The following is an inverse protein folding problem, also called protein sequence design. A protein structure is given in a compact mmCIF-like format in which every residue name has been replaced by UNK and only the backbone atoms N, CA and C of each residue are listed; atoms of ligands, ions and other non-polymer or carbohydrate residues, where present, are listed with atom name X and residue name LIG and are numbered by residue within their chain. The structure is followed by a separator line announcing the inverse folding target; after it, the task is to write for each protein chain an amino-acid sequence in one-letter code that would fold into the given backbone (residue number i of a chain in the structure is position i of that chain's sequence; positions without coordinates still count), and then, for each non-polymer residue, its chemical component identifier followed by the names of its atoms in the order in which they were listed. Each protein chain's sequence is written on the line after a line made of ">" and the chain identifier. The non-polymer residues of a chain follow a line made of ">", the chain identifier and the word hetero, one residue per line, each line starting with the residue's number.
data_IF_894098305684
#
_entry.id   IF_894098305684
#
_cell.length_a   1.000
_cell.length_b   1.000
_cell.length_c   1.000
_cell.angle_alpha   90.00
_cell.angle_beta   90.00
_cell.angle_gamma   90.00
#
_symmetry.space_group_name_H-M   'P 1'
#
loop_
_entity.id
_entity.type
_entity.pdbx_description
1 polymer ?
#
# COMPACT_ATOMS: atom_id res chain seq x y z
N UNK A 1 1.79 -10.70 -7.88
CA UNK A 1 1.00 -9.59 -8.27
C UNK A 1 1.58 -8.64 -7.63
N UNK A 2 1.27 -7.72 -7.40
CA UNK A 2 1.96 -6.16 -6.38
C UNK A 2 0.30 -5.70 -6.11
N UNK A 3 0.59 -5.05 -4.90
CA UNK A 3 -0.63 -4.48 -4.60
C UNK A 3 -0.28 -2.63 -4.37
N UNK A 4 -0.83 -2.02 -4.89
CA UNK A 4 -1.11 -0.60 -4.49
C UNK A 4 -1.49 -0.13 -3.45
N UNK A 5 -1.56 0.70 -2.71
CA UNK A 5 -2.31 1.50 -1.20
C UNK A 5 -2.00 3.03 -1.33
N UNK A 6 -3.08 3.67 -1.29
CA UNK A 6 -3.10 4.96 -1.74
C UNK A 6 -3.22 5.92 -0.27
N UNK A 7 -2.78 7.02 0.31
CA UNK A 7 -3.31 7.28 0.92
C UNK A 7 -2.73 8.65 1.01
N UNK A 8 -3.31 10.05 1.59
CA UNK A 8 -2.57 11.14 2.19
C UNK A 8 -1.16 10.63 2.83
N UNK A 9 -0.71 12.00 2.52
CA UNK A 9 0.92 12.33 3.17
C UNK A 9 0.46 12.16 4.72
N UNK A 10 1.00 11.83 5.57
CA UNK A 10 1.17 11.26 7.59
C UNK A 10 -0.17 10.65 7.82
N UNK A 11 -0.85 9.66 7.00
CA UNK A 11 -2.34 8.82 7.61
C UNK A 11 -1.40 7.47 7.98
N UNK A 12 -0.22 7.41 8.01
CA UNK A 12 0.26 6.29 8.78
C UNK A 12 0.79 5.28 8.15
N UNK A 13 0.27 5.26 6.48
CA UNK A 13 0.58 4.44 5.91
C UNK A 13 2.13 3.65 5.84
N UNK A 14 2.93 4.64 6.26
CA UNK A 14 4.91 3.94 6.26
C UNK A 14 4.91 3.49 7.86
N UNK A 15 3.94 3.94 8.52
CA UNK A 15 4.12 3.18 9.84
C UNK A 15 3.53 1.80 9.91
N UNK A 16 2.60 1.66 8.84
CA UNK A 16 2.22 0.07 9.11
C UNK A 16 2.42 -0.69 7.69
N UNK A 17 3.37 -0.07 7.44
CA UNK A 17 4.06 -0.71 5.83
C UNK A 17 4.40 -2.17 6.38
N UNK A 18 4.86 -2.49 7.05
CA UNK A 18 5.52 -4.54 7.55
C UNK A 18 4.09 -4.68 8.01
N UNK A 19 2.94 -4.33 8.30
CA UNK A 19 1.91 -5.01 8.56
C UNK A 19 1.02 -5.27 7.42
N UNK A 20 0.95 -4.59 6.57
CA UNK A 20 0.76 -4.94 5.35
C UNK A 20 1.17 -5.36 4.39
N UNK A 21 2.28 -5.66 4.51
CA UNK A 21 2.95 -6.51 4.02
C UNK A 21 2.70 -7.75 4.42
N UNK A 22 3.11 -7.79 5.10
CA UNK A 22 2.22 -9.39 6.04
C UNK A 22 1.06 -9.92 5.60
N UNK A 23 0.00 -8.78 6.10
CA UNK A 23 -1.46 -8.72 5.79
C UNK A 23 -1.77 -9.61 4.20
N UNK A 24 -0.90 -8.99 3.23
CA UNK A 24 -1.20 -9.34 1.61
C UNK A 24 0.12 -10.34 1.64
N UNK A 25 0.77 -10.88 1.89
CA UNK A 25 1.83 -11.64 1.98
C UNK A 25 2.80 -10.89 0.43
N UNK A 26 3.11 -9.43 0.89
CA UNK A 26 4.07 -9.55 0.08
C UNK A 26 5.71 -9.54 0.73
N UNK A 27 6.81 -9.72 -0.38
CA UNK A 27 7.99 -9.65 0.03
C UNK A 27 8.51 -8.17 -0.03
N UNK A 28 8.45 -7.53 -0.88
CA UNK A 28 8.28 -6.14 -1.17
C UNK A 28 8.01 -5.21 -0.11
N UNK A 29 8.24 -4.20 -0.44
CA UNK A 29 8.05 -2.92 0.15
C UNK A 29 8.51 -1.67 -0.26
N UNK A 30 7.78 -0.94 -1.27
CA UNK A 30 8.04 0.14 -2.13
C UNK A 30 7.51 1.64 -1.61
N UNK A 31 8.32 2.34 -0.99
CA UNK A 31 7.92 3.41 -0.37
C UNK A 31 7.83 4.67 -1.13
N UNK A 32 7.10 5.41 -1.32
CA UNK A 32 6.51 6.63 -1.96
C UNK A 32 6.89 6.24 -3.46
N UNK A 33 6.09 5.15 -3.69
CA UNK A 33 5.58 4.86 -5.49
C UNK A 33 4.82 5.74 -6.20
N UNK A 34 4.84 5.94 -7.10
CA UNK A 34 4.19 6.73 -8.39
C UNK A 34 3.54 6.04 -9.21
N UNK A 35 2.27 6.62 -9.67
CA UNK A 35 2.00 5.82 -11.13
C UNK A 35 2.72 5.87 -12.66
N UNK A 36 3.17 5.38 -12.77
CA UNK A 36 3.56 4.81 -13.72
C UNK A 36 5.32 3.79 -13.04
N UNK A 37 5.69 4.13 -12.04
CA UNK A 37 6.36 3.73 -11.68
C UNK A 37 6.13 1.89 -11.95
N UNK A 38 7.26 1.20 -11.91
CA UNK A 38 7.61 0.03 -11.97
C UNK A 38 6.54 -0.53 -10.79
N UNK A 39 5.99 -1.84 -10.94
CA UNK A 39 5.73 -2.52 -9.70
C UNK A 39 5.83 -4.02 -9.94
N UNK A 40 7.11 -4.42 -9.08
CA UNK A 40 7.20 -6.24 -8.92
C UNK A 40 6.46 -6.70 -8.68
N UNK A 41 6.66 -8.19 -9.34
CA UNK A 41 5.67 -9.09 -8.37
C UNK A 41 6.14 -8.90 -7.09
N UNK A 42 4.85 -9.69 -6.33
CA UNK A 42 5.08 -9.55 -4.29
C UNK A 42 5.33 -8.37 -4.25
N UNK A 43 5.39 -7.12 -4.78
CA UNK A 43 5.94 -6.03 -4.24
C UNK A 43 4.44 -5.56 -3.51
N UNK A 44 4.43 -4.42 -2.28
CA UNK A 44 3.50 -3.67 -1.65
C UNK A 44 3.69 -1.83 -1.74
N UNK A 45 3.44 -1.19 -2.85
CA UNK A 45 3.90 -0.17 -2.95
C UNK A 45 3.07 1.02 -2.18
N UNK A 46 3.34 1.87 -2.23
CA UNK A 46 2.51 2.71 -1.07
C UNK A 46 2.44 3.92 -1.67
N UNK A 47 1.17 4.93 -1.84
CA UNK A 47 1.65 6.45 -2.78
C UNK A 47 0.36 6.95 -2.26
N UNK A 48 0.99 8.37 -2.50
CA UNK A 48 0.31 9.57 -1.87
C UNK A 48 -0.78 9.87 -3.59
N UNK A 49 -0.58 9.19 -4.28
CA UNK A 49 -1.72 9.51 -5.59
C UNK A 49 -2.94 8.47 -5.58
N UNK A 50 -4.05 9.33 -4.84
CA UNK A 50 -5.86 8.43 -5.27
C UNK A 50 -5.96 8.33 -6.95
N UNK A 51 -5.24 8.88 -7.49
CA UNK A 51 -5.58 8.44 -9.18
C UNK A 51 -5.16 7.07 -9.51
N UNK A 52 -4.00 6.85 -8.69
CA UNK A 52 -3.24 5.49 -9.19
C UNK A 52 -4.85 4.00 -9.39
N UNK A 53 -4.20 4.04 -10.43
CA UNK A 53 -5.30 2.75 -11.13
C UNK A 53 -4.96 1.41 -10.36
N UNK A 54 -6.38 1.02 -10.21
CA UNK A 54 -6.18 -0.43 -8.97
C UNK A 54 -5.47 -0.29 -7.34
N UNK A 55 -5.52 1.18 -7.41
CA UNK A 55 -4.51 1.39 -5.76
C UNK A 55 -5.74 0.85 -4.45
N UNK A 56 -5.77 0.57 -3.50
CA UNK A 56 -6.94 0.50 -2.51
C UNK A 56 -6.45 1.37 -1.68
N UNK A 57 -7.48 2.08 -0.96
CA UNK A 57 -7.62 3.30 0.00
C UNK A 57 -7.07 2.92 1.30
N UNK A 58 -5.93 3.24 1.52
CA UNK A 58 -5.25 3.03 3.07
C UNK A 58 -6.57 2.97 4.60
N UNK A 59 -7.61 4.02 4.11
CA UNK A 59 -8.16 3.72 5.61
C UNK A 59 -9.19 2.05 5.13
N UNK A 60 -9.68 1.91 3.86
CA UNK A 60 -9.94 0.59 4.15
C UNK A 60 -9.40 -0.34 4.36
N UNK A 61 -8.01 -0.49 3.94
CA UNK A 61 -7.04 -1.82 4.51
C UNK A 61 -6.86 -1.60 6.07
N UNK A 62 -6.67 -0.59 6.53
CA UNK A 62 -6.65 -0.16 7.98
C UNK A 62 -7.54 -0.76 8.61
N UNK A 63 -9.09 -0.65 8.16
CA UNK A 63 -10.11 -1.04 9.04
C UNK A 63 -10.21 -2.71 8.52
N UNK A 64 -9.77 -3.16 7.62
CA UNK A 64 -9.34 -4.81 8.14
C UNK A 64 -8.43 -5.04 8.66
N UNK A 65 -7.45 -4.17 8.83
CA UNK A 65 -6.03 -4.73 9.48
C UNK A 65 -6.80 -4.60 11.47
N UNK A 66 -7.86 -3.76 11.50
CA UNK A 66 -8.21 -3.41 12.76
C UNK A 66 -9.57 -4.17 13.11
N UNK A 67 -10.14 -4.54 11.97
CA UNK A 67 -11.84 -5.73 12.14
C UNK A 67 -11.29 -6.85 13.11
N UNK A 68 -10.77 -7.22 13.97
CA UNK A 68 -10.35 -8.57 14.39
C UNK A 68 -10.99 -8.59 15.58
#
# INVERSE_FOLDING_TARGET
>A
MGIVIYGPQGCGKSKHKNELAVHFGMSKIIDDWKPGDALPESALALTNAPEAEGAIAFSEVLALLTAI
#
